data_IF_222876895378
#
_entry.id   IF_222876895378
#
_cell.length_a   1.000
_cell.length_b   1.000
_cell.length_c   1.000
_cell.angle_alpha   90.00
_cell.angle_beta   90.00
_cell.angle_gamma   90.00
#
_symmetry.space_group_name_H-M   'P 1'
#
loop_
_entity.id
_entity.type
_entity.pdbx_description
1 polymer ?
#
# COMPACT_ATOMS: atom_id res chain seq x y z
N UNK A 1 -18.09 -22.44 15.79
CA UNK A 1 -19.17 -21.37 15.47
C UNK A 1 -18.47 -21.06 13.95
N UNK A 2 -16.60 -20.61 13.92
CA UNK A 2 -16.53 -19.92 12.43
C UNK A 2 -16.38 -21.13 11.46
N UNK A 3 -15.67 -22.06 12.03
CA UNK A 3 -15.75 -23.56 11.34
C UNK A 3 -17.27 -24.02 11.16
N UNK A 4 -17.26 -24.32 12.24
CA UNK A 4 -18.91 -25.06 12.22
C UNK A 4 -20.32 -24.63 11.71
N UNK A 5 -20.25 -23.10 11.83
CA UNK A 5 -21.39 -22.76 11.03
C UNK A 5 -21.15 -21.08 9.83
N UNK A 6 -19.66 -21.44 9.46
CA UNK A 6 -19.15 -21.00 8.16
C UNK A 6 -20.03 -19.97 8.25
N UNK A 7 -20.03 -18.84 8.48
CA UNK A 7 -20.84 -17.52 8.35
C UNK A 7 -20.30 -16.76 7.54
N UNK A 8 -18.89 -16.83 7.38
CA UNK A 8 -17.82 -16.36 5.55
C UNK A 8 -17.27 -17.34 5.21
N UNK A 9 -16.99 -17.60 4.57
CA UNK A 9 -15.82 -18.41 3.23
C UNK A 9 -14.95 -17.22 3.05
N UNK A 10 -13.82 -17.74 3.63
CA UNK A 10 -12.26 -16.88 2.88
C UNK A 10 -11.83 -17.90 1.86
N UNK A 11 -11.91 -16.96 0.82
CA UNK A 11 -11.10 -17.60 -0.39
C UNK A 11 -9.71 -17.03 -0.93
N UNK A 12 -9.52 -15.83 -0.62
CA UNK A 12 -8.06 -15.44 -0.49
C UNK A 12 -7.79 -14.04 0.08
N UNK A 13 -6.70 -13.56 0.45
CA UNK A 13 -6.34 -12.48 0.83
C UNK A 13 -6.36 -11.17 -0.22
N UNK A 14 -6.67 -10.37 0.00
CA UNK A 14 -6.72 -9.34 -1.61
C UNK A 14 -5.43 -8.57 -1.23
N UNK A 15 -4.82 -8.50 -2.28
CA UNK A 15 -3.41 -8.01 -2.90
C UNK A 15 -3.55 -6.41 -2.46
N UNK A 16 -2.53 -5.96 -1.59
CA UNK A 16 -2.05 -4.38 -1.56
C UNK A 16 -1.95 -3.81 -3.29
N UNK A 17 -3.03 -3.36 -3.73
CA UNK A 17 -2.73 -2.58 -4.64
C UNK A 17 -1.62 -1.47 -4.99
N UNK A 18 -0.53 -1.52 -5.28
CA UNK A 18 0.05 -0.25 -5.31
C UNK A 18 0.89 -0.05 -6.51
N UNK A 19 1.07 0.94 -7.53
CA UNK A 19 1.99 1.48 -8.71
C UNK A 19 1.92 2.85 -8.72
N UNK A 20 3.17 3.13 -9.37
CA UNK A 20 4.15 4.65 -9.08
C UNK A 20 4.55 5.08 -10.24
N UNK A 21 4.50 6.11 -10.63
CA UNK A 21 5.59 6.92 -11.43
C UNK A 21 6.60 7.58 -11.00
N UNK A 22 7.82 7.66 -10.90
CA UNK A 22 9.28 7.93 -10.46
C UNK A 22 9.16 9.83 -11.24
N UNK A 23 7.91 10.14 -12.31
CA UNK A 23 8.46 11.20 -13.55
C UNK A 23 8.55 12.67 -12.79
N UNK A 24 7.51 12.49 -11.41
CA UNK A 24 7.38 13.58 -10.73
C UNK A 24 7.70 13.40 -9.44
N UNK A 25 7.78 12.29 -8.93
CA UNK A 25 8.36 12.32 -7.18
C UNK A 25 8.76 11.11 -7.26
N UNK A 26 9.69 10.94 -6.59
CA UNK A 26 10.88 9.72 -5.75
C UNK A 26 10.21 9.91 -4.55
N UNK A 27 11.02 8.69 -3.85
CA UNK A 27 11.41 8.36 -2.15
C UNK A 27 10.05 7.78 -1.99
N UNK A 28 9.12 6.95 -3.19
CA UNK A 28 8.34 5.59 -2.63
C UNK A 28 8.62 4.60 -1.96
N UNK A 29 7.55 4.01 -0.94
CA UNK A 29 7.96 3.17 -0.18
C UNK A 29 7.77 1.80 -1.08
N UNK A 30 9.17 0.83 -0.85
CA UNK A 30 9.50 -0.13 -1.59
C UNK A 30 9.90 -1.76 -1.28
N UNK A 31 10.06 -2.47 -1.57
CA UNK A 31 10.40 -3.67 -0.59
C UNK A 31 11.93 -3.43 0.14
N UNK A 32 12.96 -2.95 -0.31
CA UNK A 32 14.17 -2.28 0.65
C UNK A 32 13.82 -1.29 1.41
N UNK A 33 12.64 -0.69 1.22
CA UNK A 33 12.43 0.37 2.14
C UNK A 33 10.88 0.61 2.51
N UNK A 34 10.29 -0.16 3.37
CA UNK A 34 8.76 -0.47 3.44
C UNK A 34 8.17 0.47 4.42
N UNK A 35 8.59 1.88 4.60
CA UNK A 35 8.17 3.03 5.23
C UNK A 35 6.65 2.97 5.58
N UNK A 36 6.13 2.46 4.52
CA UNK A 36 4.42 2.75 4.56
C UNK A 36 3.86 1.38 3.31
N UNK A 37 2.98 1.47 3.82
CA UNK A 37 1.41 0.52 2.90
C UNK A 37 1.30 1.28 1.66
N UNK A 38 2.07 0.72 0.32
CA UNK A 38 1.62 1.65 -0.73
C UNK A 38 0.27 1.98 -1.57
N UNK A 39 -0.44 1.30 -0.85
CA UNK A 39 -1.89 1.48 -1.33
C UNK A 39 -2.48 2.57 -0.90
N UNK A 40 -2.66 3.43 -1.94
CA UNK A 40 -3.46 4.93 -1.92
C UNK A 40 -4.86 4.72 -1.02
N UNK A 41 -5.56 4.02 -0.65
CA UNK A 41 -6.67 4.01 -0.06
C UNK A 41 -6.74 3.40 1.67
N UNK A 42 -5.11 2.63 1.63
CA UNK A 42 -4.63 2.52 3.11
C UNK A 42 -4.93 4.18 3.98
N UNK A 43 -5.40 4.19 5.41
CA UNK A 43 -5.44 4.89 6.18
C UNK A 43 -4.37 6.10 6.75
N UNK A 44 -3.15 5.35 6.30
CA UNK A 44 -1.80 5.23 6.62
C UNK A 44 -1.27 6.02 5.25
N UNK A 45 -2.13 6.18 4.50
CA UNK A 45 -1.49 6.83 2.70
C UNK A 45 -0.70 8.38 2.94
N UNK A 46 -1.40 8.74 3.80
CA UNK A 46 -0.54 10.59 4.43
C UNK A 46 0.40 10.46 4.16
N UNK A 47 1.39 8.79 5.12
CA UNK A 47 2.83 9.10 5.16
C UNK A 47 3.56 9.08 3.82
N UNK A 48 3.03 8.91 3.24
CA UNK A 48 3.74 8.63 2.05
C UNK A 48 4.04 9.65 1.58
N UNK A 49 2.94 10.75 1.42
CA UNK A 49 2.98 11.94 0.59
C UNK A 49 4.00 12.76 1.81
N UNK A 50 3.97 13.02 2.91
CA UNK A 50 5.06 13.53 3.56
C UNK A 50 6.59 13.12 3.44
N UNK A 51 6.75 11.98 2.86
CA UNK A 51 8.17 11.85 2.49
C UNK A 51 8.52 11.95 1.30
N UNK A 52 7.71 11.85 0.33
CA UNK A 52 7.84 11.90 -0.91
C UNK A 52 8.54 13.48 -1.57
N UNK A 53 9.45 13.26 -2.71
CA UNK A 53 10.43 14.27 -2.71
C UNK A 53 9.94 14.60 -4.26
N UNK A 54 9.83 15.57 -5.07
CA UNK A 54 10.11 16.07 -6.35
C UNK A 54 11.26 15.50 -7.32
N UNK A 55 11.33 15.29 -8.24
CA UNK A 55 11.99 14.66 -8.52
C UNK A 55 13.09 15.73 -9.49
N UNK A 56 14.35 15.60 -9.34
CA UNK A 56 15.04 16.66 -10.02
C UNK A 56 14.94 16.21 -11.10
N UNK A 57 14.35 17.33 -12.38
CA UNK A 57 14.26 17.04 -13.90
C UNK A 57 15.32 16.42 -14.56
#
# INVERSE_FOLDING_TARGET
>A
IFVEEAPVIPTAAAPIGAEYSTKNWIGWPTEANPYAPPQHTQPTALEIVLNLKPSSK
#
